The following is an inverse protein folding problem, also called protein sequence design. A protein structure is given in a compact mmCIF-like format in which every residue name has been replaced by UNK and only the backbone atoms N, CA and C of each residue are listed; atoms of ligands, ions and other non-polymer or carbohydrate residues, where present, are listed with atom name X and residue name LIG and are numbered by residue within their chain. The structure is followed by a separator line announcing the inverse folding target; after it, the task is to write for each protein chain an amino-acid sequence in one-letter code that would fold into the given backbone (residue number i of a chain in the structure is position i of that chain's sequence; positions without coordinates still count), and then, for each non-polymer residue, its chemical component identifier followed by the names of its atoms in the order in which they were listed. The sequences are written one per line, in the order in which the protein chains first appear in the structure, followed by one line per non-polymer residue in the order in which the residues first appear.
data_IF_281687013432
#
_entry.id   IF_281687013432
#
_cell.length_a   1.000
_cell.length_b   1.000
_cell.length_c   1.000
_cell.angle_alpha   90.00
_cell.angle_beta   90.00
_cell.angle_gamma   90.00
#
_symmetry.space_group_name_H-M   'P 1'
#
loop_
_entity.id
_entity.type
_entity.pdbx_description
1 polymer ?
#
# COMPACT_ATOMS: atom_id res chain seq x y z
N UNK A 1 -24.31 -4.75 0.96
CA UNK A 1 -22.67 -4.32 0.35
C UNK A 1 -23.00 -2.97 -1.21
N UNK A 2 -21.98 -1.80 -0.73
CA UNK A 2 -22.09 -1.27 -2.37
C UNK A 2 -21.44 -2.29 -3.28
N UNK A 3 -21.91 -1.81 -4.90
CA UNK A 3 -21.65 -2.31 -5.96
C UNK A 3 -19.72 -2.38 -5.63
N UNK A 4 -19.26 -1.23 -5.06
CA UNK A 4 -17.44 -1.25 -5.26
C UNK A 4 -17.14 -2.67 -4.01
N UNK A 5 -17.68 -2.70 -3.40
CA UNK A 5 -17.24 -3.21 -2.22
C UNK A 5 -17.58 -4.55 -2.46
N UNK A 6 -18.38 -4.98 -2.98
CA UNK A 6 -18.71 -6.36 -4.14
C UNK A 6 -17.72 -6.90 -5.33
N UNK A 7 -17.02 -5.59 -5.85
CA UNK A 7 -16.07 -5.71 -6.88
C UNK A 7 -14.80 -6.36 -6.29
N UNK A 8 -14.40 -5.55 -5.10
CA UNK A 8 -13.08 -5.70 -4.21
C UNK A 8 -12.87 -7.04 -3.67
N UNK A 9 -13.92 -7.54 -2.87
CA UNK A 9 -13.95 -8.68 -2.79
C UNK A 9 -13.71 -9.87 -3.50
N UNK A 10 -14.41 -9.84 -4.59
CA UNK A 10 -14.61 -10.66 -5.50
C UNK A 10 -13.29 -10.66 -6.23
N UNK A 11 -12.49 -9.53 -7.14
CA UNK A 11 -10.98 -9.00 -7.51
C UNK A 11 -10.52 -9.96 -6.47
N UNK A 12 -10.57 -9.47 -4.75
CA UNK A 12 -9.46 -10.05 -3.92
C UNK A 12 -9.04 -11.38 -3.71
N UNK A 13 -10.05 -12.31 -4.36
CA UNK A 13 -10.22 -13.84 -3.99
C UNK A 13 -9.68 -14.69 -5.35
N UNK A 14 -9.29 -13.94 -6.20
CA UNK A 14 -8.71 -14.09 -7.37
C UNK A 14 -6.93 -14.10 -7.11
N UNK A 15 -6.43 -13.78 -6.13
CA UNK A 15 -5.30 -14.31 -5.83
C UNK A 15 -5.01 -13.84 -4.59
N UNK A 16 -3.51 -14.96 -4.38
CA UNK A 16 -2.86 -15.37 -3.20
C UNK A 16 -2.72 -14.20 -2.15
N UNK A 17 -2.04 -13.65 -2.69
CA UNK A 17 -1.41 -12.12 -1.47
C UNK A 17 -1.92 -11.25 -2.43
N UNK A 18 -2.37 -10.31 -1.53
CA UNK A 18 -2.23 -8.99 -2.03
C UNK A 18 -1.30 -7.72 -1.18
N UNK A 19 -0.56 -7.26 -1.85
CA UNK A 19 0.02 -6.00 -1.06
C UNK A 19 0.08 -4.60 -2.20
N UNK A 20 0.43 -3.98 -1.17
CA UNK A 20 -0.21 -2.29 -1.34
C UNK A 20 0.95 -1.59 -1.29
N UNK A 21 1.75 -1.01 -2.23
CA UNK A 21 2.98 0.00 -2.19
C UNK A 21 2.77 1.22 -2.48
N UNK A 22 3.38 2.05 -2.52
CA UNK A 22 3.37 3.47 -2.81
C UNK A 22 4.28 4.90 -2.17
N UNK A 23 3.64 5.91 -2.90
CA UNK A 23 4.60 6.93 -2.08
C UNK A 23 3.59 8.32 -2.84
N UNK A 24 3.72 9.50 -2.60
CA UNK A 24 3.38 10.61 -2.44
C UNK A 24 2.32 10.86 -1.57
N UNK A 25 2.33 12.12 -1.74
CA UNK A 25 1.11 13.15 -0.63
C UNK A 25 -0.20 12.49 -0.59
N UNK A 26 -0.48 11.66 -1.00
CA UNK A 26 -2.24 11.59 -0.81
C UNK A 26 -1.67 9.92 -0.33
N UNK A 27 -0.78 9.59 -0.90
CA UNK A 27 -0.98 7.72 -0.42
C UNK A 27 -1.54 7.01 0.20
N UNK A 28 -1.25 7.70 2.03
CA UNK A 28 -1.75 7.27 3.20
C UNK A 28 -3.40 7.36 3.04
N UNK A 29 -3.61 8.53 2.39
CA UNK A 29 -5.25 8.74 2.21
C UNK A 29 -5.77 7.81 1.63
N UNK A 30 -5.37 7.02 0.16
CA UNK A 30 -5.88 6.02 -0.75
C UNK A 30 -5.54 4.95 0.35
N UNK A 31 -4.51 4.49 0.74
CA UNK A 31 -4.04 3.29 1.21
C UNK A 31 -5.53 3.40 2.40
N UNK A 32 -5.96 3.83 2.91
CA UNK A 32 -7.19 4.26 3.96
C UNK A 32 -8.31 3.44 3.33
N UNK A 33 -8.27 3.72 2.20
CA UNK A 33 -9.67 3.90 1.49
C UNK A 33 -9.55 2.52 1.56
N UNK A 34 -8.32 2.05 0.31
CA UNK A 34 -8.17 0.60 -0.07
C UNK A 34 -8.22 -0.59 1.39
N UNK A 35 -7.60 0.08 2.43
CA UNK A 35 -7.61 -1.16 3.54
C UNK A 35 -8.94 -1.07 4.12
N UNK A 36 -10.08 0.33 3.92
CA UNK A 36 -12.01 -0.28 3.76
C UNK A 36 -12.12 -0.99 3.33
N UNK A 37 -11.73 -1.07 2.40
CA UNK A 37 -12.28 -1.84 0.92
C UNK A 37 -11.78 -4.11 1.38
N UNK A 38 -10.67 -3.69 1.07
CA UNK A 38 -10.08 -5.40 1.09
C UNK A 38 -10.37 -5.80 2.87
N UNK A 39 -9.71 -4.99 3.60
CA UNK A 39 -9.65 -5.28 4.51
C UNK A 39 -8.49 -6.57 5.13
N UNK A 40 -8.74 -7.55 5.65
CA UNK A 40 -8.17 -8.86 6.06
C UNK A 40 -7.57 -9.52 5.28
N UNK A 41 -8.05 -9.07 3.29
CA UNK A 41 -7.02 -9.16 2.36
C UNK A 41 -6.10 -8.87 1.78
N UNK A 42 -5.61 -7.34 2.26
CA UNK A 42 -4.24 -7.27 2.64
C UNK A 42 -3.39 -8.44 3.18
N UNK A 43 -2.35 -8.88 2.19
CA UNK A 43 -1.60 -9.48 3.10
C UNK A 43 0.01 -8.58 3.84
N UNK A 44 0.14 -7.49 3.33
CA UNK A 44 0.91 -6.08 3.69
C UNK A 44 1.44 -5.19 2.64
N UNK A 45 2.46 -4.74 2.78
CA UNK A 45 2.32 -3.41 2.47
C UNK A 45 3.43 -2.24 2.63
N UNK A 46 3.48 -1.65 2.26
CA UNK A 46 4.67 0.09 2.56
C UNK A 46 4.44 1.06 1.59
N UNK A 47 4.23 2.69 2.30
CA UNK A 47 4.29 3.36 1.65
C UNK A 47 5.17 4.29 1.96
N UNK A 48 5.85 5.38 1.35
CA UNK A 48 6.43 6.51 1.77
C UNK A 48 5.66 7.42 1.34
N UNK A 49 5.76 7.77 2.40
CA UNK A 49 4.85 9.14 2.67
C UNK A 49 6.05 10.62 3.04
N UNK A 50 5.49 11.58 3.13
CA UNK A 50 5.89 13.12 3.83
C UNK A 50 5.93 13.17 5.15
N UNK A 51 6.60 13.39 6.15
CA UNK A 51 6.46 13.75 7.56
C UNK A 51 4.94 14.35 7.74
N UNK A 52 4.32 13.79 8.70
CA UNK A 52 2.76 14.28 9.28
C UNK A 52 1.75 14.11 8.01
N UNK A 53 2.12 13.74 7.12
CA UNK A 53 1.03 13.18 6.23
C UNK A 53 0.46 11.89 6.54
N UNK A 54 -0.04 11.33 7.82
CA UNK A 54 0.16 10.17 7.74
C UNK A 54 -1.54 9.59 8.14
N UNK A 55 -2.00 8.39 8.24
CA UNK A 55 -3.13 7.49 8.42
C UNK A 55 -3.22 6.33 9.20
N UNK A 56 -4.12 6.37 9.76
CA UNK A 56 -3.63 5.33 11.03
C UNK A 56 -4.55 3.30 10.17
N UNK A 57 -3.53 3.48 9.47
CA UNK A 57 -3.69 1.76 8.71
C UNK A 57 -3.33 0.82 9.58
N UNK A 58 -3.71 -0.26 9.52
CA UNK A 58 -4.03 -1.76 10.04
C UNK A 58 -2.87 -2.85 9.70
N UNK A 59 -2.68 -2.88 7.94
CA UNK A 59 -2.41 -3.50 7.49
C UNK A 59 -0.79 -3.19 6.37
N UNK A 60 -0.89 -2.13 6.52
CA UNK A 60 -0.10 -1.09 5.15
C UNK A 60 0.74 -0.03 6.18
N UNK A 61 1.89 -0.52 6.39
CA UNK A 61 3.10 0.30 7.20
C UNK A 61 3.37 1.80 6.32
N UNK A 62 3.52 2.73 7.26
CA UNK A 62 3.92 4.36 6.57
C UNK A 62 5.15 4.31 6.95
N UNK A 63 6.00 5.13 6.23
CA UNK A 63 7.30 5.04 6.47
C UNK A 63 7.13 7.01 6.10
N UNK A 64 7.46 7.47 7.08
CA UNK A 64 7.87 9.28 6.67
C UNK A 64 9.04 9.34 6.41
N UNK A 65 9.00 10.11 5.31
CA UNK A 65 10.40 10.50 4.76
C UNK A 65 10.67 11.97 4.68
N UNK A 66 11.78 12.19 4.11
CA UNK A 66 11.66 13.78 3.57
C UNK A 66 11.13 14.10 2.17
N UNK A 67 10.43 15.34 2.09
CA UNK A 67 10.05 15.97 0.60
C UNK A 67 10.10 17.27 0.67
N UNK A 68 10.63 17.96 -0.22
CA UNK A 68 10.11 17.28 -1.68
C UNK A 68 12.05 17.01 -1.80
N UNK A 69 13.04 17.00 -1.40
CA UNK A 69 14.11 16.23 -1.24
C UNK A 69 14.19 15.21 -0.28
N UNK A 70 14.90 14.23 -1.84
CA UNK A 70 14.79 12.75 -1.02
C UNK A 70 15.83 12.64 0.36
N UNK A 71 15.55 11.79 1.54
CA UNK A 71 16.55 11.59 2.32
C UNK A 71 16.69 10.06 2.45
N UNK A 72 17.42 9.38 4.02
CA UNK A 72 17.69 8.19 3.73
C UNK A 72 16.96 7.01 4.36
N UNK A 73 15.82 7.84 4.75
CA UNK A 73 14.52 7.16 5.13
C UNK A 73 13.89 7.22 3.79
N UNK A 74 13.31 7.74 3.07
CA UNK A 74 13.15 7.91 1.64
C UNK A 74 13.52 6.57 0.65
N UNK A 75 14.70 6.13 0.75
CA UNK A 75 15.50 5.44 0.12
C UNK A 75 15.42 3.81 0.46
N UNK A 76 15.71 3.92 1.48
CA UNK A 76 15.02 2.82 2.55
C UNK A 76 14.30 1.97 2.02
N UNK A 77 12.53 2.85 2.37
CA UNK A 77 11.24 2.73 2.27
C UNK A 77 11.30 2.33 0.75
N UNK A 78 11.81 2.67 -0.13
CA UNK A 78 11.98 2.23 -1.80
C UNK A 78 12.56 0.99 -2.58
N UNK A 79 13.31 0.82 -1.08
CA UNK A 79 13.90 -0.36 -1.60
C UNK A 79 13.14 -1.65 -0.83
N UNK A 80 12.56 -1.48 0.27
CA UNK A 80 11.44 -2.22 0.97
C UNK A 80 10.36 -2.48 0.30
N UNK A 81 9.79 -1.12 -0.46
CA UNK A 81 9.01 -1.13 -1.73
C UNK A 81 9.06 -2.35 -2.77
N UNK A 82 10.34 -2.28 -3.09
CA UNK A 82 10.46 -2.73 -4.30
C UNK A 82 11.27 -4.65 -4.17
N UNK A 83 11.32 -4.42 -2.70
CA UNK A 83 11.94 -6.48 -1.75
C UNK A 83 10.51 -6.55 -2.55
N UNK A 84 9.36 -6.04 -1.94
CA UNK A 84 7.84 -6.20 -1.58
C UNK A 84 7.07 -7.48 -2.87
N UNK A 85 7.62 -6.25 -3.75
CA UNK A 85 7.70 -6.15 -5.58
C UNK A 85 7.75 -6.92 -6.06
N UNK A 86 9.53 -7.43 -5.46
CA UNK A 86 10.31 -8.49 -6.33
C UNK A 86 9.30 -10.10 -5.44
N UNK A 87 8.97 -10.17 -4.24
CA UNK A 87 8.68 -11.20 -3.97
C UNK A 87 7.64 -11.74 -4.37
N UNK A 88 6.44 -10.99 -5.32
CA UNK A 88 5.39 -11.74 -5.47
C UNK A 88 5.30 -12.54 -7.06
N UNK A 89 4.27 -13.00 -6.86
CA UNK A 89 4.52 -14.06 -7.74
C UNK A 89 2.93 -14.28 -8.85
N UNK A 90 2.67 -14.72 -9.72
CA UNK A 90 1.58 -14.88 -11.05
C UNK A 90 0.45 -14.36 -9.69
N UNK A 91 0.26 -15.52 -8.70
CA UNK A 91 -1.22 -15.54 -8.50
C UNK A 91 -1.44 -13.98 -7.16
N UNK A 92 0.15 -13.16 -7.37
CA UNK A 92 -0.30 -11.91 -6.45
C UNK A 92 -0.59 -10.73 -7.05
N UNK A 93 -1.53 -9.82 -5.99
CA UNK A 93 -1.59 -8.43 -6.53
C UNK A 93 -0.81 -7.37 -5.86
N UNK A 94 0.11 -6.61 -6.84
CA UNK A 94 -0.01 -5.76 -6.11
C UNK A 94 -0.31 -4.19 -6.40
N UNK A 95 -0.95 -3.69 -5.53
CA UNK A 95 -1.23 -2.35 -6.39
C UNK A 95 -0.35 -1.32 -5.35
N UNK A 96 -0.05 -0.41 -6.34
CA UNK A 96 0.81 1.14 -6.25
C UNK A 96 -0.30 2.49 -6.45
N UNK A 97 -0.43 2.74 -5.20
CA UNK A 97 -0.87 3.99 -4.91
C UNK A 97 0.44 5.54 -5.57
N UNK A 98 0.09 6.07 -6.38
CA UNK A 98 0.77 6.84 -6.31
C UNK A 98 -0.18 8.64 -6.32
#
# INVERSE_FOLDING_TARGET
LSQRARFAKVLARRYDHIYVVGAGKASATMALAVEKLLGARITGGLINVKHEHTEPLRRIRLNECGHPLPDEDGVAGAREIAQIAAQAHERDLVICLI
#
